data_IF_647561308262
#
_entry.id   IF_647561308262
#
_cell.length_a   1.000
_cell.length_b   1.000
_cell.length_c   1.000
_cell.angle_alpha   90.00
_cell.angle_beta   90.00
_cell.angle_gamma   90.00
#
_symmetry.space_group_name_H-M   'P 1'
#
loop_
_entity.id
_entity.type
_entity.pdbx_description
1 polymer ?
#
# COMPACT_ATOMS: atom_id res chain seq x y z
N UNK A 1 2.23 45.00 -55.93
CA UNK A 1 2.69 46.25 -54.95
C UNK A 1 2.01 45.94 -54.16
N UNK A 2 2.94 46.60 -52.40
CA UNK A 2 2.95 46.00 -51.11
C UNK A 2 2.86 44.59 -50.62
N UNK A 3 4.43 44.01 -50.59
CA UNK A 3 5.61 44.48 -49.61
C UNK A 3 5.93 44.29 -48.09
N UNK A 4 6.46 44.24 -47.25
CA UNK A 4 7.32 43.94 -45.94
C UNK A 4 6.44 43.15 -44.99
N UNK A 5 6.79 42.00 -44.32
CA UNK A 5 8.25 41.99 -44.22
C UNK A 5 8.22 40.83 -42.61
N UNK A 6 9.64 40.04 -42.88
CA UNK A 6 9.80 39.13 -42.06
C UNK A 6 11.50 40.52 -41.24
N UNK A 7 12.42 39.94 -40.82
CA UNK A 7 12.23 38.80 -39.18
C UNK A 7 13.15 39.24 -37.89
N UNK A 8 12.59 38.08 -37.26
CA UNK A 8 14.15 38.20 -35.88
C UNK A 8 13.62 36.97 -34.78
N UNK A 9 14.60 35.69 -34.56
CA UNK A 9 15.94 35.99 -34.50
C UNK A 9 16.32 36.67 -33.13
N UNK A 10 15.70 35.44 -31.97
CA UNK A 10 17.00 35.80 -30.61
C UNK A 10 17.24 34.13 -30.29
N UNK A 11 18.19 33.57 -30.19
CA UNK A 11 19.29 33.68 -29.59
C UNK A 11 19.35 32.69 -28.18
N UNK A 12 20.14 31.67 -28.26
CA UNK A 12 20.38 30.49 -27.36
C UNK A 12 20.78 31.46 -26.08
N UNK A 13 20.92 31.03 -24.64
CA UNK A 13 21.82 30.79 -23.84
C UNK A 13 22.01 29.26 -23.25
N UNK A 14 23.07 29.15 -23.49
CA UNK A 14 24.70 28.10 -22.78
C UNK A 14 24.53 28.86 -21.87
N UNK A 15 24.28 27.71 -20.80
CA UNK A 15 25.21 27.91 -19.33
C UNK A 15 25.82 27.11 -19.02
N UNK A 16 27.11 26.44 -18.70
CA UNK A 16 27.92 25.24 -18.64
C UNK A 16 28.02 25.32 -16.94
N UNK A 17 28.28 23.62 -16.44
CA UNK A 17 29.18 23.54 -15.96
C UNK A 17 29.34 24.30 -14.83
N UNK A 18 29.49 23.14 -13.61
CA UNK A 18 29.42 23.62 -12.05
C UNK A 18 29.76 22.47 -11.43
N UNK A 19 30.79 21.65 -11.47
CA UNK A 19 30.91 20.43 -10.76
C UNK A 19 31.69 20.95 -9.91
N UNK A 20 30.97 20.44 -8.62
CA UNK A 20 31.49 20.27 -7.15
C UNK A 20 31.61 18.94 -6.30
N UNK A 21 32.61 18.36 -6.53
CA UNK A 21 32.89 17.17 -5.58
C UNK A 21 33.41 17.86 -4.49
N UNK A 22 33.10 17.51 -3.05
CA UNK A 22 33.87 17.70 -1.63
C UNK A 22 33.53 16.51 -0.99
N UNK A 23 34.65 15.88 -1.20
CA UNK A 23 34.89 14.80 -0.18
C UNK A 23 35.72 15.41 1.04
N UNK A 24 35.04 15.13 2.14
CA UNK A 24 35.59 15.13 3.74
C UNK A 24 35.74 14.10 3.96
N UNK A 25 37.00 13.71 4.69
CA UNK A 25 37.07 12.06 4.62
C UNK A 25 36.74 11.96 6.03
N UNK A 26 37.16 10.14 6.52
CA UNK A 26 36.57 9.83 7.68
C UNK A 26 38.36 10.32 8.72
N UNK A 27 38.09 10.14 10.04
CA UNK A 27 38.76 10.76 11.23
C UNK A 27 38.28 10.89 12.87
N UNK A 28 38.54 10.75 13.65
CA UNK A 28 39.83 9.43 14.27
C UNK A 28 38.98 8.84 15.48
N UNK A 29 39.32 7.48 15.52
CA UNK A 29 39.19 6.98 17.38
C UNK A 29 39.37 8.07 18.45
N UNK A 30 39.08 7.52 19.43
CA UNK A 30 39.47 7.66 20.76
C UNK A 30 38.91 6.57 21.95
N UNK A 31 40.35 5.85 22.16
CA UNK A 31 40.44 4.43 23.22
C UNK A 31 39.43 4.85 24.26
N UNK A 32 39.32 3.81 25.30
CA UNK A 32 39.77 3.68 26.75
C UNK A 32 38.53 2.53 27.14
N UNK A 33 38.82 1.42 26.93
CA UNK A 33 39.60 0.75 28.00
C UNK A 33 39.24 -0.03 29.19
N UNK A 34 38.71 -1.15 29.27
CA UNK A 34 38.87 -1.62 30.67
C UNK A 34 38.15 -1.26 31.91
N UNK A 35 37.12 -2.62 31.83
CA UNK A 35 37.11 -2.88 33.70
C UNK A 35 36.72 -4.15 33.87
N UNK A 36 37.39 -5.83 33.65
CA UNK A 36 37.35 -6.24 34.14
C UNK A 36 37.51 -6.49 35.91
N UNK A 37 36.93 -7.20 36.81
CA UNK A 37 37.18 -7.90 38.14
C UNK A 37 36.09 -8.13 38.42
N UNK A 38 35.04 -9.13 38.91
CA UNK A 38 35.50 -10.39 39.57
C UNK A 38 34.34 -10.13 40.96
N UNK A 39 34.10 -11.62 41.10
CA UNK A 39 33.66 -12.23 42.64
C UNK A 39 33.85 -12.24 43.86
N UNK A 40 32.93 -12.50 44.92
CA UNK A 40 32.94 -12.72 46.14
C UNK A 40 32.34 -11.80 46.81
N UNK A 41 31.38 -12.61 47.98
CA UNK A 41 30.95 -12.37 49.26
C UNK A 41 29.60 -10.71 49.27
N UNK A 42 28.51 -11.17 49.79
CA UNK A 42 28.43 -10.95 51.13
C UNK A 42 27.10 -11.48 51.28
N UNK A 43 26.44 -12.61 51.97
CA UNK A 43 25.53 -13.07 53.08
C UNK A 43 24.09 -13.04 52.31
N UNK A 44 23.02 -14.35 53.49
CA UNK A 44 23.66 -15.24 54.08
C UNK A 44 22.11 -15.65 54.39
N UNK A 45 21.66 -16.77 55.45
CA UNK A 45 20.49 -17.05 55.86
C UNK A 45 19.70 -17.90 54.97
N UNK A 46 19.12 -19.27 55.14
CA UNK A 46 19.39 -20.42 56.28
C UNK A 46 18.56 -21.60 56.20
N UNK A 47 19.33 -22.95 56.99
CA UNK A 47 18.83 -24.02 57.83
C UNK A 47 17.77 -24.90 57.30
N UNK A 48 17.96 -26.55 58.48
CA UNK A 48 16.89 -27.24 57.94
C UNK A 48 16.35 -28.17 57.06
N UNK A 49 16.73 -29.45 56.70
CA UNK A 49 16.90 -30.44 58.38
C UNK A 49 17.12 -31.98 57.62
N UNK A 50 17.49 -32.72 58.59
CA UNK A 50 17.50 -34.56 58.56
C UNK A 50 17.21 -35.15 57.17
N UNK A 51 18.16 -36.22 56.93
CA UNK A 51 18.60 -37.28 57.33
C UNK A 51 17.52 -38.16 57.09
N UNK A 52 17.71 -39.45 55.87
CA UNK A 52 17.42 -40.67 56.40
C UNK A 52 18.20 -41.53 55.64
N UNK A 53 19.00 -42.63 55.59
CA UNK A 53 19.85 -44.05 55.34
C UNK A 53 18.35 -44.98 55.33
N UNK A 54 18.45 -45.58 53.61
CA UNK A 54 17.81 -46.82 53.63
C UNK A 54 18.48 -47.04 51.91
N UNK A 55 18.98 -48.63 52.14
CA UNK A 55 18.57 -49.51 51.13
C UNK A 55 19.91 -49.27 49.71
N UNK A 56 20.45 -50.51 50.53
CA UNK A 56 21.76 -51.19 49.16
C UNK A 56 20.40 -52.11 48.29
N UNK A 57 20.52 -51.87 47.00
CA UNK A 57 19.25 -53.07 45.98
C UNK A 57 20.25 -52.92 45.09
N UNK A 58 20.69 -54.13 44.44
CA UNK A 58 21.27 -54.40 43.08
C UNK A 58 20.78 -54.24 41.79
N UNK A 59 21.83 -53.57 40.70
CA UNK A 59 22.13 -53.81 39.66
C UNK A 59 20.42 -53.38 38.78
N UNK A 60 20.15 -52.74 38.09
CA UNK A 60 19.96 -52.94 36.98
C UNK A 60 21.01 -52.12 36.18
N UNK A 61 22.07 -52.19 35.71
CA UNK A 61 22.59 -51.25 35.06
C UNK A 61 22.25 -51.05 33.49
N UNK A 62 21.20 -50.29 33.71
CA UNK A 62 20.61 -49.41 32.29
C UNK A 62 22.60 -49.17 31.41
N UNK A 63 22.12 -49.62 30.09
CA UNK A 63 23.71 -49.20 29.22
C UNK A 63 23.45 -47.36 29.26
N UNK A 64 24.50 -46.40 30.01
CA UNK A 64 24.79 -45.56 29.41
C UNK A 64 24.51 -45.32 28.35
N UNK A 65 23.99 -44.57 27.49
CA UNK A 65 24.09 -44.02 26.53
C UNK A 65 25.70 -43.56 25.96
N UNK A 66 26.17 -43.99 25.19
CA UNK A 66 27.43 -43.58 24.33
C UNK A 66 27.10 -42.02 24.06
N UNK A 67 27.85 -41.12 24.96
CA UNK A 67 27.54 -39.87 24.90
C UNK A 67 28.54 -39.33 23.39
N UNK A 68 29.29 -40.04 22.83
CA UNK A 68 29.62 -39.81 21.34
C UNK A 68 27.92 -40.38 20.14
N UNK A 69 27.41 -40.68 20.89
CA UNK A 69 25.83 -40.95 20.01
C UNK A 69 24.79 -40.14 20.09
N UNK A 70 24.98 -39.69 22.06
CA UNK A 70 24.00 -38.40 22.02
C UNK A 70 24.80 -36.94 21.54
N UNK A 71 26.29 -36.81 21.43
CA UNK A 71 26.33 -35.54 20.89
C UNK A 71 26.34 -36.00 19.65
N UNK A 72 26.30 -36.72 18.36
CA UNK A 72 25.87 -37.19 17.23
C UNK A 72 24.67 -36.62 16.30
N UNK A 73 23.36 -37.66 18.13
CA UNK A 73 22.23 -36.67 17.74
C UNK A 73 21.90 -35.52 17.67
N UNK A 74 22.31 -34.87 18.87
CA UNK A 74 22.15 -33.44 19.10
C UNK A 74 22.59 -32.73 17.85
N UNK A 75 23.50 -32.88 17.03
CA UNK A 75 24.13 -32.21 16.05
C UNK A 75 23.20 -32.30 14.83
N UNK A 76 22.93 -33.49 14.27
CA UNK A 76 21.59 -33.92 13.45
C UNK A 76 20.60 -32.98 13.79
N UNK A 77 19.84 -33.14 14.87
CA UNK A 77 18.52 -32.34 15.30
C UNK A 77 19.05 -30.53 14.88
N UNK A 78 20.14 -30.27 15.31
CA UNK A 78 20.92 -28.69 15.22
C UNK A 78 20.64 -28.71 13.57
N UNK A 79 20.91 -29.69 12.99
CA UNK A 79 21.77 -29.27 11.61
C UNK A 79 19.88 -29.68 10.37
N UNK A 80 18.95 -30.39 11.33
CA UNK A 80 17.41 -30.30 10.65
C UNK A 80 16.79 -28.83 11.34
N UNK A 81 16.84 -28.41 12.32
CA UNK A 81 16.30 -27.06 12.48
C UNK A 81 16.79 -26.02 12.08
N UNK A 82 18.09 -26.49 11.68
CA UNK A 82 19.09 -24.95 10.71
C UNK A 82 18.43 -24.90 9.15
N UNK A 83 18.39 -26.59 8.66
CA UNK A 83 17.59 -26.43 7.51
C UNK A 83 16.51 -26.17 7.10
N UNK A 84 15.41 -26.18 7.92
CA UNK A 84 13.96 -26.15 7.67
C UNK A 84 13.55 -24.88 7.06
N UNK A 85 14.59 -23.93 7.93
CA UNK A 85 14.73 -22.19 7.67
C UNK A 85 14.85 -21.79 6.20
N UNK A 86 15.90 -22.35 5.04
CA UNK A 86 16.07 -22.23 4.14
C UNK A 86 15.33 -22.97 2.92
N UNK A 87 14.23 -23.57 2.55
CA UNK A 87 13.67 -24.20 2.15
C UNK A 87 12.63 -23.16 1.50
N UNK A 88 12.36 -22.18 1.42
CA UNK A 88 11.71 -20.86 0.52
C UNK A 88 12.29 -20.98 -0.22
N UNK A 89 11.50 -21.60 -1.90
CA UNK A 89 11.70 -21.22 -3.28
C UNK A 89 11.68 -19.66 -3.10
N UNK A 90 13.50 -19.50 -3.15
CA UNK A 90 13.77 -17.98 -3.82
C UNK A 90 13.20 -17.91 -4.81
N UNK A 91 12.05 -17.48 -5.15
CA UNK A 91 11.41 -16.24 -6.16
C UNK A 91 12.44 -16.08 -6.72
N UNK A 92 12.92 -15.97 -7.91
CA UNK A 92 14.28 -15.00 -8.34
C UNK A 92 13.64 -13.54 -8.14
N UNK A 93 14.86 -12.83 -7.61
CA UNK A 93 14.78 -11.63 -7.81
C UNK A 93 14.72 -11.13 -8.52
N UNK A 94 13.73 -10.45 -9.27
CA UNK A 94 13.14 -10.05 -10.26
C UNK A 94 14.21 -8.34 -9.61
N UNK A 95 14.88 -8.33 -9.94
CA UNK A 95 15.97 -7.00 -10.21
C UNK A 95 14.75 -6.40 -10.97
N UNK A 96 13.75 -5.58 -10.34
CA UNK A 96 13.44 -4.53 -10.83
C UNK A 96 13.72 -3.52 -11.13
N UNK A 97 14.26 -3.65 -12.99
CA UNK A 97 14.86 -3.06 -13.46
C UNK A 97 14.00 -1.96 -12.99
N UNK A 98 13.90 -0.27 -12.97
CA UNK A 98 13.13 0.68 -13.29
C UNK A 98 13.07 1.39 -14.19
N UNK A 99 13.63 1.27 -15.47
CA UNK A 99 13.13 1.23 -16.14
C UNK A 99 12.35 0.81 -17.70
N UNK A 100 11.20 0.27 -17.26
CA UNK A 100 10.68 -0.44 -17.56
C UNK A 100 8.78 -0.14 -17.30
N UNK A 101 8.46 0.57 -16.39
CA UNK A 101 7.32 0.96 -16.01
C UNK A 101 6.64 2.00 -17.54
N UNK A 102 5.45 1.39 -17.89
CA UNK A 102 4.52 2.28 -18.41
C UNK A 102 4.57 3.42 -17.95
N UNK A 103 4.26 5.04 -18.09
CA UNK A 103 3.63 5.85 -17.90
C UNK A 103 2.45 5.59 -17.96
N UNK A 104 1.54 5.90 -16.49
CA UNK A 104 0.23 6.43 -15.94
C UNK A 104 -0.19 7.06 -17.38
N UNK A 105 -1.07 5.98 -17.85
CA UNK A 105 -1.99 6.38 -19.48
C UNK A 105 -3.04 7.75 -19.03
N UNK A 106 -3.10 8.42 -18.32
CA UNK A 106 -4.04 9.07 -17.78
C UNK A 106 -3.16 10.54 -17.35
N UNK A 107 -2.35 10.97 -16.69
CA UNK A 107 -1.27 11.73 -16.24
C UNK A 107 -0.36 11.37 -17.27
N UNK A 108 0.54 10.48 -17.82
CA UNK A 108 1.53 10.61 -17.75
C UNK A 108 3.05 10.55 -17.22
N UNK A 109 2.43 10.78 -16.01
CA UNK A 109 3.59 10.33 -14.60
C UNK A 109 4.06 9.04 -14.43
N UNK A 110 5.02 8.24 -13.77
CA UNK A 110 5.72 7.43 -13.57
C UNK A 110 5.35 7.78 -11.83
N UNK A 111 5.60 5.87 -11.52
CA UNK A 111 5.16 5.27 -10.27
C UNK A 111 4.19 4.73 -9.54
N UNK A 112 2.83 5.35 -10.90
CA UNK A 112 1.62 4.61 -10.22
C UNK A 112 0.88 3.78 -11.79
N UNK A 113 -0.02 2.81 -11.25
CA UNK A 113 -1.12 2.33 -12.41
C UNK A 113 -2.17 3.49 -12.26
N UNK A 114 -2.98 3.68 -13.45
CA UNK A 114 -4.41 4.05 -13.55
C UNK A 114 -5.11 3.86 -12.56
N UNK A 115 -4.77 2.81 -12.17
CA UNK A 115 -5.91 2.48 -10.63
C UNK A 115 -5.70 3.33 -9.58
N UNK A 116 -4.31 3.72 -8.93
CA UNK A 116 -3.95 4.95 -8.14
C UNK A 116 -3.70 6.33 -8.49
N UNK A 117 -3.99 6.79 -9.85
CA UNK A 117 -3.99 7.54 -10.03
C UNK A 117 -5.18 8.56 -9.71
N UNK A 118 -4.65 9.79 -9.12
CA UNK A 118 -5.55 11.09 -8.47
C UNK A 118 -5.83 12.42 -9.21
N UNK A 119 -4.40 12.42 -10.65
CA UNK A 119 -4.78 13.03 -11.09
C UNK A 119 -5.84 13.78 -12.27
N UNK A 120 -6.76 14.68 -12.03
CA UNK A 120 -7.84 14.30 -12.70
C UNK A 120 -8.42 16.38 -13.30
N UNK A 121 -8.23 17.12 -14.41
CA UNK A 121 -8.61 18.33 -14.91
C UNK A 121 -10.64 18.24 -14.86
N UNK A 122 -10.87 17.71 -15.13
CA UNK A 122 -12.27 17.22 -14.96
C UNK A 122 -13.18 16.94 -14.05
N UNK A 123 -12.89 16.64 -12.72
CA UNK A 123 -12.95 16.27 -11.64
C UNK A 123 -13.12 14.69 -11.71
N UNK A 124 -12.76 13.93 -12.70
CA UNK A 124 -12.89 12.08 -13.12
C UNK A 124 -12.19 11.91 -14.32
N UNK A 125 -11.34 11.05 -14.14
CA UNK A 125 -10.81 9.98 -15.22
C UNK A 125 -11.38 9.59 -16.60
N UNK A 126 -10.83 10.38 -17.89
CA UNK A 126 -11.73 9.33 -18.75
C UNK A 126 -10.50 8.62 -19.53
N UNK A 127 -9.98 7.02 -18.75
CA UNK A 127 -9.23 6.23 -18.92
C UNK A 127 -9.37 5.11 -18.55
N UNK A 128 -9.17 4.02 -19.16
CA UNK A 128 -9.73 2.51 -19.05
C UNK A 128 -8.89 1.74 -18.08
N UNK A 129 -8.89 1.55 -16.74
CA UNK A 129 -8.27 1.00 -15.85
C UNK A 129 -8.13 -0.31 -16.18
N UNK A 130 -8.60 -1.19 -17.06
CA UNK A 130 -8.56 -2.57 -17.53
C UNK A 130 -7.75 -2.52 -18.37
N UNK A 131 -7.45 -1.60 -19.24
CA UNK A 131 -6.51 -2.01 -20.59
C UNK A 131 -5.40 -1.07 -20.27
N UNK A 132 -5.90 -0.05 -19.03
CA UNK A 132 -4.46 1.20 -18.50
C UNK A 132 -4.16 1.89 -19.70
N UNK A 133 -5.52 2.15 -20.30
CA UNK A 133 -5.02 3.30 -21.87
C UNK A 133 -6.21 4.48 -21.42
N UNK A 134 -5.70 5.68 -22.43
CA UNK A 134 -7.01 6.65 -22.15
C UNK A 134 -7.22 7.20 -23.97
N UNK A 135 -7.64 5.46 -24.98
CA UNK A 135 -8.40 5.27 -25.32
C UNK A 135 -9.74 5.24 -25.67
N UNK A 136 -10.42 4.58 -24.31
CA UNK A 136 -11.52 4.32 -24.79
C UNK A 136 -11.73 4.87 -22.93
N UNK A 137 -13.43 4.94 -22.06
CA UNK A 137 -13.26 4.76 -20.90
C UNK A 137 -13.47 3.29 -20.26
N UNK A 138 -13.58 3.23 -19.04
CA UNK A 138 -13.68 2.00 -18.31
C UNK A 138 -14.89 1.21 -18.84
N UNK A 139 -16.28 2.36 -18.96
CA UNK A 139 -17.90 2.17 -19.14
C UNK A 139 -17.83 1.45 -20.73
N UNK A 140 -16.92 2.26 -21.45
CA UNK A 140 -16.45 1.52 -22.79
C UNK A 140 -16.12 0.21 -23.26
N UNK A 141 -15.12 -0.03 -22.00
CA UNK A 141 -14.49 -1.14 -22.38
C UNK A 141 -15.20 -2.80 -22.68
N UNK A 142 -14.84 -3.97 -23.51
CA UNK A 142 -15.55 -5.01 -23.15
C UNK A 142 -15.37 -5.43 -21.95
N UNK A 143 -14.08 -6.06 -21.58
CA UNK A 143 -13.74 -6.76 -20.56
C UNK A 143 -14.62 -6.02 -19.31
N UNK A 144 -15.18 -4.55 -19.23
CA UNK A 144 -15.62 -4.00 -18.77
C UNK A 144 -17.57 -4.25 -18.02
N UNK A 145 -17.88 -4.59 -20.15
CA UNK A 145 -19.16 -5.37 -19.87
C UNK A 145 -19.69 -6.68 -19.21
N UNK A 146 -18.76 -7.43 -19.70
CA UNK A 146 -18.63 -8.83 -18.89
C UNK A 146 -18.32 -8.48 -16.87
N UNK A 147 -18.06 -7.76 -16.23
CA UNK A 147 -18.28 -8.03 -15.21
C UNK A 147 -19.65 -8.07 -14.83
N UNK A 148 -19.99 -8.65 -13.67
CA UNK A 148 -20.98 -8.50 -13.09
C UNK A 148 -21.14 -7.51 -12.48
N UNK A 149 -22.42 -7.06 -12.03
CA UNK A 149 -22.66 -5.90 -10.97
C UNK A 149 -21.73 -5.58 -10.39
N UNK A 150 -21.93 -6.56 -9.44
CA UNK A 150 -20.73 -6.67 -8.34
C UNK A 150 -19.34 -6.07 -8.39
N UNK A 151 -18.86 -6.62 -9.25
CA UNK A 151 -17.15 -6.40 -10.00
C UNK A 151 -17.37 -5.57 -10.59
N UNK A 152 -18.22 -4.25 -11.36
CA UNK A 152 -18.16 -2.91 -11.56
C UNK A 152 -18.51 -2.02 -10.60
N UNK A 153 -18.99 -2.14 -9.37
CA UNK A 153 -19.24 -1.30 -7.91
C UNK A 153 -17.80 -1.78 -7.34
N UNK A 154 -17.06 -2.71 -7.27
CA UNK A 154 -16.02 -2.66 -6.53
C UNK A 154 -15.04 -2.02 -7.03
N UNK A 155 -15.10 -1.95 -8.72
CA UNK A 155 -13.66 -1.72 -9.46
C UNK A 155 -14.24 0.06 -9.36
N UNK A 156 -15.80 0.28 -9.71
CA UNK A 156 -15.48 1.99 -9.71
C UNK A 156 -15.95 2.69 -8.73
N UNK A 157 -15.77 1.99 -7.58
CA UNK A 157 -16.48 2.66 -6.15
C UNK A 157 -16.08 2.34 -4.96
N UNK A 158 -15.76 0.88 -4.57
CA UNK A 158 -14.89 0.43 -3.65
C UNK A 158 -13.06 0.84 -3.69
N UNK A 159 -12.48 0.32 -4.96
CA UNK A 159 -11.50 0.35 -5.36
C UNK A 159 -10.70 1.60 -5.74
N UNK A 160 -11.55 3.04 -5.64
CA UNK A 160 -11.86 4.02 -6.18
C UNK A 160 -12.16 5.19 -5.17
N UNK A 161 -12.07 3.99 -3.79
CA UNK A 161 -12.63 5.19 -2.74
C UNK A 161 -11.67 5.76 -2.23
N UNK A 162 -11.92 7.36 -2.01
CA UNK A 162 -10.98 8.40 -1.60
C UNK A 162 -9.96 8.69 -2.74
N UNK A 163 -10.34 8.59 -3.87
CA UNK A 163 -9.93 8.75 -5.41
C UNK A 163 -10.89 9.83 -6.32
N UNK A 164 -10.61 10.27 -7.15
CA UNK A 164 -11.62 10.90 -8.34
C UNK A 164 -12.25 9.56 -8.59
N UNK A 165 -13.76 9.60 -8.90
CA UNK A 165 -14.27 8.90 -9.95
C UNK A 165 -14.09 8.33 -11.09
N UNK A 166 -13.94 7.47 -11.49
CA UNK A 166 -14.45 6.71 -13.18
C UNK A 166 -16.13 6.96 -13.33
N UNK A 167 -15.99 6.89 -14.75
CA UNK A 167 -17.50 7.51 -15.32
C UNK A 167 -18.47 6.51 -14.41
N UNK A 168 -20.13 7.15 -14.27
CA UNK A 168 -21.19 6.87 -14.12
C UNK A 168 -21.06 5.87 -12.64
N UNK A 169 -20.23 5.97 -11.90
CA UNK A 169 -20.06 5.31 -10.57
C UNK A 169 -21.30 5.22 -9.86
N UNK A 170 -21.82 6.23 -9.56
CA UNK A 170 -23.09 6.31 -9.09
C UNK A 170 -24.37 6.12 -9.16
N UNK A 171 -24.27 6.51 -11.08
CA UNK A 171 -25.76 5.19 -11.25
C UNK A 171 -25.76 3.82 -10.76
N UNK A 172 -24.59 3.18 -11.44
CA UNK A 172 -24.22 1.87 -11.00
C UNK A 172 -24.26 1.11 -9.61
N UNK A 173 -24.03 2.15 -8.73
CA UNK A 173 -24.14 2.19 -7.39
C UNK A 173 -25.47 1.78 -7.03
N UNK A 174 -26.34 2.65 -7.44
CA UNK A 174 -27.97 2.65 -7.52
C UNK A 174 -28.12 1.36 -7.24
N UNK A 175 -27.92 0.95 -8.66
CA UNK A 175 -28.52 -0.45 -9.53
C UNK A 175 -28.02 -1.68 -8.43
N UNK A 176 -26.72 -1.19 -8.34
CA UNK A 176 -26.23 -2.30 -7.26
C UNK A 176 -26.91 -2.53 -6.13
N UNK A 177 -27.45 -1.71 -5.29
CA UNK A 177 -28.38 -1.36 -4.04
C UNK A 177 -29.79 -2.25 -4.21
N UNK A 178 -29.96 -1.58 -5.30
CA UNK A 178 -31.68 -2.28 -5.38
C UNK A 178 -31.59 -3.68 -6.27
N UNK A 179 -30.22 -4.03 -7.05
CA UNK A 179 -30.86 -5.40 -7.74
C UNK A 179 -30.70 -6.79 -6.62
N UNK A 180 -31.16 -8.11 -6.99
CA UNK A 180 -31.55 -8.83 -5.87
C UNK A 180 -30.58 -9.69 -5.90
N UNK A 181 -29.69 -10.35 -7.01
CA UNK A 181 -28.32 -10.73 -7.13
C UNK A 181 -27.20 -9.88 -6.56
N UNK A 182 -27.08 -9.31 -5.81
CA UNK A 182 -26.34 -8.19 -4.95
C UNK A 182 -27.00 -8.48 -4.05
N UNK A 183 -27.71 -8.69 -3.33
CA UNK A 183 -28.65 -8.62 -2.00
C UNK A 183 -27.98 -8.94 -0.99
N UNK A 184 -26.86 -10.24 -1.04
CA UNK A 184 -26.12 -11.12 0.02
C UNK A 184 -24.85 -10.15 0.31
N UNK A 185 -24.29 -9.47 -1.24
CA UNK A 185 -23.03 -8.51 -0.95
C UNK A 185 -23.48 -6.80 0.13
N UNK A 186 -22.36 -6.81 0.87
CA UNK A 186 -21.83 -5.87 1.57
C UNK A 186 -22.15 -4.18 0.89
N UNK A 187 -23.09 -3.14 1.45
CA UNK A 187 -22.88 -2.15 0.69
C UNK A 187 -21.39 -1.73 0.58
N UNK A 188 -20.89 -0.89 -0.07
CA UNK A 188 -19.58 -0.16 -0.20
C UNK A 188 -19.92 0.83 1.19
N UNK A 189 -18.33 1.07 1.87
CA UNK A 189 -18.23 2.02 3.05
C UNK A 189 -17.31 3.24 2.65
N UNK A 190 -16.97 3.16 1.24
CA UNK A 190 -15.92 4.31 0.97
C UNK A 190 -16.55 4.58 -0.57
N UNK A 191 -16.23 5.58 -0.97
CA UNK A 191 -16.48 6.51 -2.35
C UNK A 191 -15.67 7.08 -3.12
N UNK A 192 -16.01 6.99 -4.15
CA UNK A 192 -15.03 8.13 -4.92
C UNK A 192 -15.03 9.52 -4.33
N UNK A 193 -14.28 10.58 -4.72
CA UNK A 193 -14.57 11.87 -4.82
C UNK A 193 -15.55 12.43 -5.65
N UNK A 194 -16.21 13.34 -5.26
CA UNK A 194 -17.00 14.13 -5.45
C UNK A 194 -15.99 15.47 -6.95
N UNK A 195 -17.12 15.19 -7.83
CA UNK A 195 -16.59 16.21 -9.22
C UNK A 195 -15.80 17.30 -8.82
N UNK A 196 -16.80 18.20 -8.09
CA UNK A 196 -16.21 19.51 -7.44
C UNK A 196 -14.81 19.11 -6.60
N UNK A 197 -15.00 18.03 -5.36
CA UNK A 197 -13.79 18.01 -4.52
C UNK A 197 -12.66 17.85 -5.02
N UNK A 198 -12.30 16.57 -6.32
CA UNK A 198 -11.27 16.58 -7.72
C UNK A 198 -10.73 17.45 -8.09
N UNK A 199 -11.57 18.46 -8.05
CA UNK A 199 -10.95 19.86 -8.99
C UNK A 199 -10.68 20.46 -8.14
N UNK A 200 -10.95 20.85 -6.74
CA UNK A 200 -10.56 21.59 -5.98
C UNK A 200 -9.32 20.80 -5.07
N UNK A 201 -8.88 19.62 -5.37
CA UNK A 201 -7.61 18.51 -5.20
C UNK A 201 -6.55 19.00 -6.42
N UNK A 202 -7.07 18.85 -7.87
CA UNK A 202 -6.30 19.10 -8.83
C UNK A 202 -5.41 20.73 -9.09
N UNK A 203 -6.72 21.73 -8.42
CA UNK A 203 -6.24 23.32 -8.22
C UNK A 203 -5.39 23.30 -7.22
N UNK A 204 -4.97 22.19 -6.19
CA UNK A 204 -4.36 22.54 -4.74
C UNK A 204 -5.03 23.34 -3.96
N UNK A 205 -5.86 23.23 -4.04
CA UNK A 205 -6.62 24.32 -2.79
C UNK A 205 -6.78 23.24 -1.43
N UNK A 206 -6.16 22.09 -1.60
CA UNK A 206 -5.65 21.49 -0.43
C UNK A 206 -4.47 21.33 0.31
N UNK A 207 -3.83 22.37 0.10
CA UNK A 207 -2.61 22.51 0.30
C UNK A 207 -1.15 22.24 -0.10
N UNK A 208 -1.44 21.49 -0.58
CA UNK A 208 0.24 20.59 -1.55
C UNK A 208 -0.87 20.42 -3.33
N UNK A 209 0.19 20.62 -4.28
CA UNK A 209 -0.44 20.63 -5.41
C UNK A 209 -0.90 18.62 -5.40
N UNK A 210 -1.12 18.77 -6.54
CA UNK A 210 -1.49 17.02 -7.36
C UNK A 210 -0.50 15.94 -7.28
N UNK A 211 0.48 16.58 -7.68
CA UNK A 211 1.35 16.25 -8.22
C UNK A 211 2.48 15.71 -7.07
N UNK A 212 2.79 16.36 -6.18
CA UNK A 212 2.89 16.28 -4.76
C UNK A 212 2.18 15.52 -3.89
N UNK A 213 0.53 15.29 -3.65
CA UNK A 213 0.33 14.58 -2.86
C UNK A 213 -0.08 13.20 -3.64
N UNK A 214 0.29 13.17 -5.39
CA UNK A 214 0.63 11.64 -5.97
C UNK A 214 1.76 11.23 -5.52
N UNK A 215 2.92 12.06 -6.02
CA UNK A 215 4.09 11.22 -5.51
C UNK A 215 4.31 11.00 -4.25
N UNK A 216 3.32 11.77 -2.92
CA UNK A 216 3.62 10.77 -1.28
C UNK A 216 2.92 9.64 -1.51
N UNK A 217 1.54 9.34 -2.20
CA UNK A 217 0.88 8.18 -2.15
C UNK A 217 1.54 7.18 -3.06
N UNK A 218 2.21 7.67 -4.27
CA UNK A 218 2.72 6.34 -5.05
C UNK A 218 3.94 5.78 -4.00
N UNK A 219 4.95 6.94 -3.17
CA UNK A 219 5.45 6.39 -2.17
C UNK A 219 4.88 5.32 -1.28
N UNK A 220 4.42 5.71 -0.51
CA UNK A 220 3.78 5.42 0.49
C UNK A 220 2.55 3.96 0.53
N UNK A 221 1.64 4.53 -0.48
CA UNK A 221 0.56 3.57 -0.93
C UNK A 221 -0.50 4.06 0.53
N UNK A 222 -0.41 5.09 0.89
CA UNK A 222 -1.23 5.06 2.21
C UNK A 222 -2.11 6.13 2.10
N UNK A 223 -3.82 5.47 2.45
CA UNK A 223 -4.65 5.90 1.71
C UNK A 223 -4.80 7.30 2.42
N UNK A 224 -4.26 7.73 3.82
CA UNK A 224 -4.28 8.68 4.85
C UNK A 224 -3.44 9.89 4.29
N UNK A 225 -3.03 9.72 3.22
CA UNK A 225 -1.97 10.68 2.41
C UNK A 225 -2.79 11.19 1.31
N UNK A 226 -4.01 11.35 1.52
CA UNK A 226 -4.80 11.65 -0.28
C UNK A 226 -6.00 12.65 1.02
N UNK A 227 -6.46 13.54 0.31
CA UNK A 227 -7.50 14.41 1.03
C UNK A 227 -8.79 14.23 0.96
N UNK A 228 -9.37 13.84 1.91
CA UNK A 228 -10.69 13.01 1.89
C UNK A 228 -11.87 14.46 1.92
N UNK A 229 -13.07 13.80 0.98
CA UNK A 229 -13.64 14.35 0.76
C UNK A 229 -15.16 14.14 1.80
N UNK A 230 -15.63 15.66 2.65
CA UNK A 230 -16.55 15.23 3.29
C UNK A 230 -18.19 15.27 2.83
N UNK A 231 -18.51 15.34 1.58
CA UNK A 231 -19.23 15.67 0.84
C UNK A 231 -19.98 14.53 0.40
N UNK A 232 -19.44 13.29 0.68
CA UNK A 232 -20.02 12.02 0.48
C UNK A 232 -19.52 10.83 1.29
N UNK A 233 -18.96 10.90 2.56
CA UNK A 233 -18.73 9.79 3.34
C UNK A 233 -19.51 8.60 3.73
N UNK A 234 -20.70 8.40 3.29
CA UNK A 234 -21.88 7.67 3.73
C UNK A 234 -22.52 7.38 2.05
N UNK A 235 -23.39 5.82 2.27
CA UNK A 235 -24.52 6.41 1.08
C UNK A 235 -25.86 6.85 1.64
N UNK A 236 -26.30 7.78 2.45
CA UNK A 236 -26.86 9.01 2.74
C UNK A 236 -26.24 10.19 2.50
N UNK A 237 -25.31 10.23 2.45
CA UNK A 237 -24.57 11.51 1.86
C UNK A 237 -24.53 11.42 0.07
N UNK A 238 -24.18 10.04 -0.11
CA UNK A 238 -23.83 9.74 -1.84
C UNK A 238 -25.64 10.18 -2.49
N UNK A 239 -26.39 9.53 -1.66
CA UNK A 239 -28.28 9.97 -2.05
C UNK A 239 -28.67 10.83 -1.96
N UNK A 240 -28.19 12.21 -1.23
CA UNK A 240 -28.75 13.17 -0.75
C UNK A 240 -27.86 14.09 -1.75
N UNK A 241 -26.34 13.49 -2.44
CA UNK A 241 -25.62 14.40 -3.42
C UNK A 241 -25.83 14.37 -4.58
N UNK A 242 -26.52 13.19 -5.04
CA UNK A 242 -26.58 11.96 -6.75
C UNK A 242 -27.89 11.95 -6.53
N UNK A 243 -28.61 11.83 -6.00
CA UNK A 243 -29.82 10.64 -6.34
C UNK A 243 -31.67 11.10 -5.83
N UNK A 244 -31.07 12.47 -5.25
CA UNK A 244 -31.99 13.36 -4.68
C UNK A 244 -32.35 14.11 -5.57
N UNK A 245 -31.53 14.77 -5.92
CA UNK A 245 -30.97 15.90 -7.25
C UNK A 245 -32.42 15.04 -8.23
N UNK A 246 -31.92 13.50 -8.49
CA UNK A 246 -32.57 13.06 -9.93
C UNK A 246 -34.45 12.04 -8.95
N UNK A 247 -34.79 12.75 -8.51
CA UNK A 247 -35.75 12.64 -7.69
C UNK A 247 -35.64 10.86 -7.42
N UNK A 248 -34.50 10.03 -7.24
CA UNK A 248 -34.72 8.69 -7.05
C UNK A 248 -35.12 8.42 -5.74
N UNK A 249 -35.65 7.52 -5.21
CA UNK A 249 -36.25 7.35 -3.89
C UNK A 249 -34.48 6.65 -2.58
N UNK A 250 -34.90 6.55 -1.88
CA UNK A 250 -33.38 6.08 -0.94
C UNK A 250 -33.87 4.66 -0.93
N UNK A 251 -32.41 4.10 -1.34
CA UNK A 251 -32.04 2.62 -1.45
C UNK A 251 -32.67 1.70 -0.20
N UNK A 252 -32.93 0.36 -0.61
CA UNK A 252 -33.53 -0.02 1.15
C UNK A 252 -32.13 -0.35 1.54
N UNK A 253 -31.21 -0.84 0.61
CA UNK A 253 -30.26 -1.35 0.93
C UNK A 253 -29.08 -0.86 1.89
N UNK A 254 -29.55 0.84 1.44
CA UNK A 254 -28.59 1.84 2.16
C UNK A 254 -28.90 2.05 3.35
N UNK A 255 -29.82 1.91 4.16
CA UNK A 255 -30.22 1.59 5.71
C UNK A 255 -29.05 1.39 6.40
N UNK A 256 -28.47 2.18 7.29
CA UNK A 256 -27.51 1.71 8.01
C UNK A 256 -28.79 1.16 8.85
N UNK A 257 -28.42 -0.43 9.47
CA UNK A 257 -29.13 -0.51 10.58
C UNK A 257 -28.52 -0.05 11.86
N UNK A 258 -29.65 0.79 12.49
CA UNK A 258 -29.45 1.23 13.66
C UNK A 258 -29.30 0.08 15.14
N UNK A 259 -28.25 -0.47 15.16
CA UNK A 259 -27.66 -0.93 16.36
C UNK A 259 -27.94 -0.11 17.67
#
# INVERSE_FOLDING_TARGET
>A
MSDRSAPEKQTARERDSGSGRGNIGPDRNRDASDRIFSMADMLGVGRSQRGHQIGDDPRARLPKPDRVTEAKARRIEHEILMSENNSRPRMPVISRNPANKKPCANCGGQGHKLADCITTVRGYIKACILCDTDSHRTDDCDTFKELSLAEKVKLLVTDRAGKPGLAQWSTLLYEFLEAKETRDIPPPTGFPWTVKFALEVFEGKHGKSVQDIQREFDATHDSKVLPVDTTVRSLPDVWSYYWSIECRPFPLRAHIPRV
#
